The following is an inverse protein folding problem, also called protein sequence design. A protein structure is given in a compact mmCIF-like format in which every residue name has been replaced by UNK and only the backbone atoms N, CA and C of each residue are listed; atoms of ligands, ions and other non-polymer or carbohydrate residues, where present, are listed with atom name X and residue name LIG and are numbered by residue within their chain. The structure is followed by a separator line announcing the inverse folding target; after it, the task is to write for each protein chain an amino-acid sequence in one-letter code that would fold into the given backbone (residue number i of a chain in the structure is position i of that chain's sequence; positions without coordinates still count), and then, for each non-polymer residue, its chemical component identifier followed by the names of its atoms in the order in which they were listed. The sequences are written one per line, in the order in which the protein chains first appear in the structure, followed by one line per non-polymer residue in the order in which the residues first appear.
data_IF_066644845692
#
_entry.id   IF_066644845692
#
_cell.length_a   1.000
_cell.length_b   1.000
_cell.length_c   1.000
_cell.angle_alpha   90.00
_cell.angle_beta   90.00
_cell.angle_gamma   90.00
#
_symmetry.space_group_name_H-M   'P 1'
#
loop_
_entity.id
_entity.type
_entity.pdbx_description
1 polymer ?
#
# COMPACT_ATOMS: atom_id res chain seq x y z
N UNK A 1 -14.14 -14.84 14.58
CA UNK A 1 -13.91 -13.93 13.38
C UNK A 1 -14.57 -14.39 12.40
N UNK A 2 -15.43 -13.57 11.66
CA UNK A 2 -15.83 -13.71 10.32
C UNK A 2 -14.43 -13.67 9.33
N UNK A 3 -13.98 -14.33 8.54
CA UNK A 3 -13.05 -14.01 7.69
C UNK A 3 -13.23 -12.71 6.88
N UNK A 4 -12.69 -11.37 6.39
CA UNK A 4 -13.62 -10.45 6.11
C UNK A 4 -12.39 -10.55 4.26
N UNK A 5 -13.23 -10.48 3.10
CA UNK A 5 -11.86 -10.50 2.05
C UNK A 5 -12.23 -8.73 1.35
N UNK A 6 -10.97 -8.23 1.11
CA UNK A 6 -10.91 -7.21 0.41
C UNK A 6 -10.55 -7.69 -1.19
N UNK A 7 -11.50 -7.04 -1.98
CA UNK A 7 -10.52 -7.12 -3.39
C UNK A 7 -9.28 -6.32 -3.66
N UNK A 8 -8.06 -6.97 -3.60
CA UNK A 8 -6.79 -6.02 -3.89
C UNK A 8 -5.99 -6.83 -4.49
N UNK A 9 -5.64 -6.51 -5.76
CA UNK A 9 -5.03 -7.23 -7.15
C UNK A 9 -3.99 -6.32 -7.05
N UNK A 10 -2.55 -7.38 -7.55
CA UNK A 10 -1.55 -6.59 -7.73
C UNK A 10 -1.26 -5.94 -9.49
N UNK A 11 -2.13 -6.94 -10.60
CA UNK A 11 -2.41 -6.28 -11.59
C UNK A 11 -2.90 -5.23 -11.67
N UNK A 12 -4.03 -5.21 -10.85
CA UNK A 12 -5.28 -3.74 -10.99
C UNK A 12 -4.11 -2.82 -10.54
N UNK A 13 -3.07 -2.59 -9.43
CA UNK A 13 -2.39 -2.06 -8.76
C UNK A 13 -1.41 -1.40 -9.24
N UNK A 14 -1.05 -2.44 -10.72
CA UNK A 14 0.18 -2.03 -11.30
C UNK A 14 -0.57 -1.28 -12.68
N UNK A 15 -1.62 -1.68 -13.59
CA UNK A 15 -2.40 -0.67 -13.96
C UNK A 15 -2.78 0.39 -14.10
N UNK A 16 -3.06 0.88 -12.69
CA UNK A 16 -3.54 2.20 -12.11
C UNK A 16 -2.53 2.71 -11.21
N UNK A 17 -1.17 2.29 -11.75
CA UNK A 17 0.29 3.08 -11.61
C UNK A 17 1.08 3.46 -10.06
N UNK A 18 0.17 2.65 -9.27
CA UNK A 18 0.39 2.68 -7.75
C UNK A 18 1.57 2.90 -7.79
N UNK A 19 2.48 1.81 -8.40
CA UNK A 19 3.77 1.73 -8.20
C UNK A 19 4.59 2.84 -8.80
N UNK A 20 4.67 4.05 -8.84
CA UNK A 20 4.94 5.09 -9.15
C UNK A 20 5.36 5.77 -8.10
N UNK A 21 6.49 6.06 -7.44
CA UNK A 21 6.97 6.98 -6.43
C UNK A 21 7.49 8.32 -7.19
N UNK A 22 8.41 8.87 -5.70
CA UNK A 22 9.12 10.21 -5.83
C UNK A 22 10.15 10.40 -6.81
N UNK A 23 10.30 11.33 -7.53
CA UNK A 23 11.73 11.35 -8.15
C UNK A 23 13.45 11.24 -7.22
N UNK A 24 13.77 10.42 -7.84
CA UNK A 24 15.02 9.69 -6.64
C UNK A 24 16.40 11.37 -6.51
N UNK A 25 15.73 12.21 -6.75
CA UNK A 25 16.65 13.50 -6.43
C UNK A 25 15.66 14.18 -5.42
N UNK A 26 14.78 13.83 -5.47
CA UNK A 26 13.41 14.47 -3.87
C UNK A 26 12.69 13.64 -3.05
N UNK A 27 13.04 12.65 -2.46
CA UNK A 27 12.57 11.43 -2.07
C UNK A 27 12.97 11.95 -0.20
N UNK A 28 12.12 11.53 0.46
CA UNK A 28 12.31 11.05 2.01
C UNK A 28 13.20 9.93 2.11
N UNK A 29 14.28 9.89 2.56
CA UNK A 29 15.42 8.77 3.09
C UNK A 29 14.70 7.44 4.12
N UNK A 30 13.26 8.10 4.74
CA UNK A 30 12.92 6.67 5.33
C UNK A 30 11.90 6.52 4.76
N UNK A 31 11.94 6.74 3.69
CA UNK A 31 10.83 5.73 2.66
C UNK A 31 11.77 4.53 2.09
N UNK A 32 13.40 4.46 2.14
CA UNK A 32 14.04 3.03 1.85
C UNK A 32 13.13 2.10 2.12
N UNK A 33 12.49 1.53 2.92
CA UNK A 33 12.07 0.20 3.08
C UNK A 33 10.87 -0.12 2.71
N UNK A 34 10.29 1.12 1.62
CA UNK A 34 9.28 0.56 0.92
C UNK A 34 9.63 0.65 -0.53
N UNK A 35 10.39 1.26 -0.92
CA UNK A 35 10.89 1.24 -2.44
C UNK A 35 11.68 -0.13 -2.91
N UNK A 36 10.87 -0.57 -4.15
CA UNK A 36 11.56 -1.72 -4.69
C UNK A 36 12.61 -1.84 -5.56
N UNK A 37 12.42 -0.33 -6.54
CA UNK A 37 14.05 -0.55 -7.38
C UNK A 37 13.70 1.37 -7.81
N UNK A 38 14.63 1.20 -9.02
CA UNK A 38 14.78 2.70 -8.99
C UNK A 38 14.71 3.07 -10.86
N UNK A 39 13.74 3.77 -10.84
CA UNK A 39 14.09 3.41 -13.21
C UNK A 39 13.84 4.69 -13.46
N UNK A 40 14.64 5.45 -14.40
CA UNK A 40 14.43 6.70 -14.94
C UNK A 40 14.26 7.89 -14.26
N UNK A 41 15.18 7.59 -13.06
CA UNK A 41 14.96 8.51 -12.29
C UNK A 41 14.09 9.10 -11.38
N UNK A 42 12.91 7.32 -11.38
CA UNK A 42 11.98 7.59 -10.37
C UNK A 42 11.79 6.29 -9.14
N UNK A 43 11.81 6.43 -8.11
CA UNK A 43 11.33 5.07 -7.15
C UNK A 43 9.76 4.73 -7.67
N UNK A 44 10.39 3.19 -7.40
CA UNK A 44 9.28 2.32 -8.02
C UNK A 44 9.33 1.61 -6.32
N UNK A 45 7.45 2.10 -5.95
CA UNK A 45 7.16 1.52 -4.53
C UNK A 45 6.94 0.54 -5.16
N UNK A 46 7.39 -0.73 -4.05
CA UNK A 46 6.97 -2.42 -3.23
C UNK A 46 5.46 -2.71 -3.09
N UNK A 47 4.88 -3.20 -4.39
CA UNK A 47 3.24 -3.28 -4.35
C UNK A 47 2.80 -4.19 -3.51
N UNK A 48 3.79 -5.47 -2.92
CA UNK A 48 3.57 -6.56 -1.87
C UNK A 48 3.15 -5.84 -1.31
N UNK A 49 4.04 -5.06 -0.43
CA UNK A 49 4.26 -4.40 0.75
C UNK A 49 2.72 -3.39 0.97
N UNK A 50 2.77 -2.62 -0.21
CA UNK A 50 1.37 -2.19 -0.27
C UNK A 50 -0.24 -2.75 -0.31
N UNK A 51 -0.53 -3.68 -1.22
CA UNK A 51 -1.10 -4.57 -0.78
C UNK A 51 -1.22 -4.74 0.49
N UNK A 52 -0.56 -4.93 1.39
CA UNK A 52 -0.77 -5.64 3.11
C UNK A 52 -1.11 -4.51 3.87
N UNK A 53 -0.25 -3.63 3.88
CA UNK A 53 -0.73 -2.43 4.50
C UNK A 53 -2.30 -2.07 4.02
N UNK A 54 -2.74 -2.12 2.80
CA UNK A 54 -3.86 -1.49 2.56
C UNK A 54 -5.18 -2.37 2.69
N UNK A 55 -4.59 -3.73 3.23
CA UNK A 55 -5.50 -4.92 3.49
C UNK A 55 -5.38 -4.61 5.08
N UNK A 56 -4.54 -4.11 6.05
CA UNK A 56 -5.11 -3.89 6.96
C UNK A 56 -5.34 -2.48 7.47
N UNK A 57 -5.32 -1.69 6.57
CA UNK A 57 -5.72 -0.25 6.88
C UNK A 57 -7.51 -0.24 6.41
N UNK A 58 -7.73 -1.64 5.57
CA UNK A 58 -9.22 -1.59 5.12
C UNK A 58 -10.33 -2.54 6.14
N UNK A 59 -9.16 -3.03 7.08
CA UNK A 59 -10.03 -4.10 8.34
C UNK A 59 -10.06 -3.07 9.41
N UNK A 60 -8.97 -2.06 9.48
CA UNK A 60 -9.74 -0.79 10.67
C UNK A 60 -10.52 0.04 10.51
N UNK A 61 -10.70 0.56 8.91
CA UNK A 61 -11.45 1.22 8.92
C UNK A 61 -13.12 0.93 8.51
N UNK A 62 -13.06 -0.69 8.20
CA UNK A 62 -13.82 -1.53 8.50
C UNK A 62 -14.80 -1.46 10.14
N UNK A 63 -13.93 -1.80 11.14
CA UNK A 63 -14.22 -1.86 12.26
C UNK A 63 -14.37 -0.65 12.86
N UNK A 64 -13.75 0.12 12.73
CA UNK A 64 -13.68 1.65 13.22
C UNK A 64 -15.36 1.95 12.89
N UNK A 65 -15.91 1.93 11.42
CA UNK A 65 -16.85 2.06 10.77
C UNK A 65 -18.32 1.30 11.36
N UNK A 66 -17.97 -0.02 12.02
CA UNK A 66 -18.60 -0.57 12.40
C UNK A 66 -19.09 -0.77 13.99
N UNK A 67 -18.86 0.20 14.29
CA UNK A 67 -18.88 0.69 15.68
C UNK A 67 -18.29 -0.62 17.22
N UNK A 68 -17.68 -1.51 16.56
CA UNK A 68 -16.69 -2.43 17.39
C UNK A 68 -15.66 -1.72 17.43
N UNK A 69 -15.38 -0.91 19.27
CA UNK A 69 -14.50 -0.29 19.77
C UNK A 69 -14.08 -1.77 20.29
N UNK A 70 -13.35 -2.06 19.72
CA UNK A 70 -12.35 -3.15 20.44
C UNK A 70 -11.38 -2.61 22.04
N UNK A 71 -12.21 -2.64 22.55
CA UNK A 71 -11.62 -2.17 23.81
C UNK A 71 -11.19 -3.30 24.38
#
# INVERSE_FOLDING_TARGET
MTRRYWNINLEEMMEAGVHFGHATRKWNPKMAPYIFAKHNGIHITNLTRTAHFLLEACDLVFDAASGENNS
#
